data_IF_401391218877
#
_entry.id   IF_401391218877
#
_cell.length_a   1.000
_cell.length_b   1.000
_cell.length_c   1.000
_cell.angle_alpha   90.00
_cell.angle_beta   90.00
_cell.angle_gamma   90.00
#
_symmetry.space_group_name_H-M   'P 1'
#
loop_
_entity.id
_entity.type
_entity.pdbx_description
1 polymer ?
#
# COMPACT_ATOMS: atom_id res chain seq x y z
N UNK A 1 -13.91 -2.67 7.72
CA UNK A 1 -12.68 -1.55 7.41
C UNK A 1 -13.30 -1.55 5.21
N UNK A 2 -14.05 -0.37 4.78
CA UNK A 2 -14.15 -0.10 3.63
C UNK A 2 -13.23 0.57 2.77
N UNK A 3 -12.84 0.20 1.57
CA UNK A 3 -11.60 1.36 0.77
C UNK A 3 -13.20 1.88 -0.27
N UNK A 4 -12.83 3.44 -0.10
CA UNK A 4 -13.31 3.91 -0.81
C UNK A 4 -12.86 4.65 -2.21
N UNK A 5 -12.91 5.15 -3.08
CA UNK A 5 -12.82 5.62 -4.21
C UNK A 5 -11.93 7.16 -3.76
N UNK A 6 -12.86 7.61 -3.24
CA UNK A 6 -12.58 9.46 -3.34
C UNK A 6 -13.14 9.77 -2.00
N UNK A 7 -13.02 10.61 -1.26
CA UNK A 7 -13.85 11.63 0.04
C UNK A 7 -15.30 11.49 -0.12
N UNK A 8 -16.11 12.28 -1.11
CA UNK A 8 -17.52 11.79 -1.60
C UNK A 8 -17.83 10.66 -1.81
N UNK A 9 -17.23 9.45 -2.43
CA UNK A 9 -17.59 8.39 -2.33
C UNK A 9 -17.49 8.07 -0.35
N UNK A 10 -16.82 7.65 -0.08
CA UNK A 10 -16.76 7.58 1.59
C UNK A 10 -17.81 8.07 2.48
N UNK A 11 -18.16 8.98 2.26
CA UNK A 11 -19.25 9.76 2.43
C UNK A 11 -20.92 9.18 2.21
N UNK A 12 -20.82 8.70 0.97
CA UNK A 12 -22.04 8.39 0.35
C UNK A 12 -22.38 7.24 1.01
N UNK A 13 -20.83 6.03 1.02
CA UNK A 13 -21.38 4.94 1.58
C UNK A 13 -21.19 4.25 3.43
N UNK A 14 -21.09 6.07 4.06
CA UNK A 14 -21.61 5.71 5.15
C UNK A 14 -22.89 6.28 5.32
N UNK A 15 -23.51 7.19 4.46
CA UNK A 15 -24.75 7.39 4.60
C UNK A 15 -25.28 5.92 3.71
N UNK A 16 -24.83 5.06 3.26
CA UNK A 16 -26.23 4.15 2.62
C UNK A 16 -25.77 2.99 3.51
N UNK A 17 -24.85 2.72 4.40
CA UNK A 17 -24.32 1.87 5.39
C UNK A 17 -25.71 2.18 6.18
N UNK A 18 -25.80 3.59 6.61
CA UNK A 18 -26.93 3.84 7.97
C UNK A 18 -28.27 3.51 6.95
N UNK A 19 -28.41 3.37 5.75
CA UNK A 19 -29.83 3.62 5.39
C UNK A 19 -30.18 1.81 5.18
N UNK A 20 -29.21 1.40 5.11
CA UNK A 20 -29.19 -0.20 5.25
C UNK A 20 -29.25 -0.72 6.45
N UNK A 21 -28.78 -0.13 7.71
CA UNK A 21 -29.47 -0.60 8.81
C UNK A 21 -30.72 -0.32 9.11
N UNK A 22 -31.15 1.21 9.14
CA UNK A 22 -32.29 1.54 9.24
C UNK A 22 -33.34 0.41 8.81
N UNK A 23 -32.80 0.13 7.53
CA UNK A 23 -34.00 -1.01 6.66
C UNK A 23 -34.22 -2.33 7.40
N UNK A 24 -33.03 -3.14 8.07
CA UNK A 24 -33.10 -4.07 8.33
C UNK A 24 -33.58 -4.19 9.71
N UNK A 25 -32.86 -3.19 11.04
CA UNK A 25 -33.64 -2.76 11.96
C UNK A 25 -34.20 -1.57 12.03
N UNK A 26 -35.73 -1.74 11.84
CA UNK A 26 -36.98 -0.86 11.82
C UNK A 26 -36.70 0.24 13.29
N UNK A 27 -36.47 -0.89 13.87
CA UNK A 27 -37.20 -0.02 15.63
C UNK A 27 -35.90 0.11 16.24
N UNK A 28 -34.85 0.26 15.84
CA UNK A 28 -33.59 0.43 16.09
C UNK A 28 -32.78 1.79 15.77
N UNK A 29 -32.63 2.92 16.25
CA UNK A 29 -31.97 3.92 15.96
C UNK A 29 -30.01 3.64 15.94
N UNK A 30 -30.14 4.03 14.47
CA UNK A 30 -28.66 4.08 13.89
C UNK A 30 -27.33 4.35 15.13
N UNK A 31 -26.89 3.57 15.45
CA UNK A 31 -25.52 3.90 16.69
C UNK A 31 -25.11 4.74 16.44
N UNK A 32 -24.44 6.05 16.96
CA UNK A 32 -24.06 6.98 16.30
C UNK A 32 -22.43 6.97 15.95
N UNK A 33 -21.71 6.24 16.76
CA UNK A 33 -20.42 5.82 16.22
C UNK A 33 -20.65 4.45 15.22
N UNK A 34 -21.43 4.06 15.13
CA UNK A 34 -21.60 2.50 14.36
C UNK A 34 -20.77 2.74 12.98
N UNK A 35 -21.31 3.25 12.22
CA UNK A 35 -20.00 4.01 11.48
C UNK A 35 -19.57 5.13 10.39
N UNK A 36 -18.50 5.70 10.46
CA UNK A 36 -17.16 6.99 10.26
C UNK A 36 -16.70 7.10 9.42
N UNK A 37 -16.65 7.81 8.43
CA UNK A 37 -15.15 7.85 7.81
C UNK A 37 -13.87 8.38 8.76
N UNK A 38 -12.64 8.15 8.15
CA UNK A 38 -11.38 8.26 8.68
C UNK A 38 -10.84 8.25 7.32
N UNK A 39 -10.50 9.34 7.21
CA UNK A 39 -9.78 10.00 6.30
C UNK A 39 -8.83 11.10 6.32
N UNK A 40 -7.35 11.14 5.72
CA UNK A 40 -6.17 12.09 6.69
C UNK A 40 -6.50 13.39 5.97
N UNK A 41 -7.89 14.16 5.35
CA UNK A 41 -8.15 15.33 5.72
C UNK A 41 -9.24 15.70 6.82
N UNK A 42 -9.31 15.03 7.67
CA UNK A 42 -9.62 14.81 9.63
C UNK A 42 -8.63 15.45 10.54
N UNK A 43 -9.07 16.02 10.90
CA UNK A 43 -8.04 16.83 12.38
C UNK A 43 -7.63 16.06 13.24
N UNK A 44 -8.42 15.11 13.30
CA UNK A 44 -8.65 14.32 14.24
C UNK A 44 -8.38 12.65 13.79
N UNK A 45 -8.01 12.09 12.69
CA UNK A 45 -8.23 10.91 12.19
C UNK A 45 -7.08 10.04 13.19
N UNK A 46 -6.07 10.29 13.97
CA UNK A 46 -5.30 9.41 15.29
C UNK A 46 -6.48 9.06 15.85
N UNK A 47 -7.16 9.83 16.59
CA UNK A 47 -7.83 9.63 17.30
C UNK A 47 -9.38 8.25 16.95
N UNK A 48 -9.84 8.99 16.01
CA UNK A 48 -10.72 8.29 15.09
C UNK A 48 -10.28 6.32 14.98
N UNK A 49 -8.90 6.56 14.94
CA UNK A 49 -8.31 5.31 14.37
C UNK A 49 -8.29 4.33 15.92
N UNK A 50 -8.23 5.11 17.07
CA UNK A 50 -7.52 4.72 18.02
C UNK A 50 -9.22 4.06 18.58
N UNK A 51 -10.83 4.94 18.67
CA UNK A 51 -11.58 4.34 18.55
C UNK A 51 -12.07 2.98 18.00
N UNK A 52 -12.07 3.08 16.29
CA UNK A 52 -11.59 1.91 15.79
C UNK A 52 -11.33 0.68 16.21
N UNK A 53 -10.13 0.94 16.84
CA UNK A 53 -9.38 -0.14 17.47
C UNK A 53 -10.17 -0.61 18.91
N UNK A 54 -10.47 0.14 19.72
CA UNK A 54 -10.91 0.16 20.89
C UNK A 54 -12.08 0.27 21.73
N UNK A 55 -12.93 0.90 21.16
CA UNK A 55 -14.63 0.71 21.67
C UNK A 55 -15.04 -0.18 20.22
N UNK A 56 -16.15 -1.07 21.14
CA UNK A 56 -16.73 -2.11 20.25
C UNK A 56 -17.93 -1.15 19.47
N UNK A 57 -18.53 -0.12 19.66
CA UNK A 57 -19.36 0.76 19.00
C UNK A 57 -19.33 0.82 17.58
N UNK A 58 -18.23 1.21 17.41
CA UNK A 58 -17.66 1.60 15.95
C UNK A 58 -17.12 0.36 15.53
N UNK A 59 -18.20 -0.20 14.44
CA UNK A 59 -17.95 -1.40 13.34
C UNK A 59 -17.71 -1.24 12.11
N UNK A 60 -17.80 -0.06 11.81
CA UNK A 60 -17.53 0.19 10.58
C UNK A 60 -16.38 1.62 9.83
N UNK A 61 -15.19 1.53 9.67
CA UNK A 61 -14.74 2.34 9.16
C UNK A 61 -14.50 2.64 7.73
N UNK A 62 -14.87 3.79 7.07
CA UNK A 62 -14.73 4.07 5.76
C UNK A 62 -13.39 5.00 5.05
N UNK A 63 -12.57 4.67 4.75
CA UNK A 63 -11.78 5.26 4.16
C UNK A 63 -11.27 5.60 2.58
N UNK A 64 -10.82 6.05 2.50
CA UNK A 64 -9.96 6.64 1.46
C UNK A 64 -8.17 5.77 0.80
N UNK A 65 -7.50 6.30 1.92
CA UNK A 65 -5.98 6.48 1.93
C UNK A 65 -5.60 5.48 3.27
N UNK A 66 -6.06 5.18 3.89
CA UNK A 66 -5.35 5.44 5.40
C UNK A 66 -4.88 4.00 5.29
N UNK A 67 -4.07 3.72 4.42
CA UNK A 67 -2.27 2.85 4.62
C UNK A 67 -1.77 3.26 5.17
N UNK A 68 -1.55 4.48 4.70
CA UNK A 68 -0.67 5.66 5.51
C UNK A 68 -0.36 5.59 6.88
N UNK A 69 0.63 5.42 7.94
CA UNK A 69 1.07 5.72 9.39
C UNK A 69 0.18 4.85 10.26
N UNK A 70 0.81 4.14 10.62
CA UNK A 70 0.46 3.80 12.32
C UNK A 70 -0.34 3.18 12.98
N UNK A 71 -1.39 2.70 11.91
CA UNK A 71 -2.88 2.54 11.71
C UNK A 71 -2.91 1.05 12.56
N UNK A 72 -2.18 0.26 13.49
CA UNK A 72 -2.64 -1.37 13.54
C UNK A 72 -3.81 -1.42 14.18
N UNK A 73 -4.97 -1.51 13.43
CA UNK A 73 -6.24 -2.15 13.72
C UNK A 73 -6.35 -3.81 13.46
N UNK A 74 -6.06 -4.13 14.92
CA UNK A 74 -5.66 -5.70 15.01
C UNK A 74 -7.37 -6.77 15.09
N UNK A 75 -8.22 -5.88 15.62
CA UNK A 75 -9.36 -6.61 15.58
C UNK A 75 -9.84 -6.52 14.18
N UNK A 76 -9.62 -6.07 13.44
CA UNK A 76 -10.20 -5.82 11.56
C UNK A 76 -10.55 -7.40 11.23
N UNK A 77 -11.85 -7.89 10.76
CA UNK A 77 -11.71 -8.82 10.53
C UNK A 77 -12.83 -9.04 9.14
N UNK A 78 -12.96 -8.01 8.40
CA UNK A 78 -13.90 -7.72 7.00
C UNK A 78 -12.82 -6.56 6.34
N UNK A 79 -12.64 -6.69 5.26
CA UNK A 79 -11.97 -5.63 4.29
C UNK A 79 -13.09 -5.92 3.19
N UNK A 80 -13.70 -4.73 3.03
CA UNK A 80 -14.53 -4.32 1.94
C UNK A 80 -13.72 -3.01 0.69
N UNK A 81 -13.35 -3.93 -0.54
CA UNK A 81 -12.92 -2.73 -1.90
C UNK A 81 -13.86 -2.34 -2.26
N UNK A 82 -14.59 -1.24 -2.29
CA UNK A 82 -15.25 -0.50 -2.93
C UNK A 82 -14.70 0.56 -4.09
N UNK A 83 -13.40 0.18 -4.25
CA UNK A 83 -12.58 0.79 -5.61
C UNK A 83 -11.61 0.10 -5.97
N UNK A 84 -11.32 0.12 -7.31
CA UNK A 84 -9.96 -0.80 -7.99
C UNK A 84 -8.61 -0.13 -7.58
N UNK A 85 -7.83 -0.84 -7.23
CA UNK A 85 -6.69 -0.81 -6.74
C UNK A 85 -5.71 -1.43 -7.67
N UNK A 86 -5.09 -0.63 -8.92
CA UNK A 86 -3.96 -0.62 -9.73
C UNK A 86 -2.37 -1.43 -9.33
N UNK A 87 -2.40 -0.75 -8.46
CA UNK A 87 -0.68 -0.97 -7.69
C UNK A 87 -1.25 -2.22 -7.02
N UNK A 88 -0.14 -3.20 -6.84
CA UNK A 88 0.34 -4.14 -6.32
C UNK A 88 0.43 -4.36 -4.59
N UNK A 89 1.52 -2.99 -4.49
CA UNK A 89 2.00 -2.67 -3.70
C UNK A 89 0.77 -1.82 -2.60
N UNK A 90 0.23 -1.13 -3.03
CA UNK A 90 -1.04 -0.64 -2.48
C UNK A 90 -1.85 -1.23 -1.98
N UNK A 91 -2.17 -2.44 -3.01
CA UNK A 91 -3.25 -3.91 -2.65
C UNK A 91 -3.09 -4.44 -1.51
N UNK A 92 -1.55 -5.15 -1.56
CA UNK A 92 -0.79 -5.88 -0.43
C UNK A 92 -1.06 -5.19 0.82
N UNK A 93 -1.19 -3.73 0.66
CA UNK A 93 -0.71 -3.16 1.95
C UNK A 93 -2.08 -2.81 2.72
N UNK A 94 -2.85 -2.88 1.93
CA UNK A 94 -4.85 -2.80 2.14
C UNK A 94 -5.19 -4.08 2.53
N UNK A 95 -4.74 -5.38 2.17
CA UNK A 95 -4.94 -6.52 3.13
C UNK A 95 -4.55 -7.02 3.24
N UNK A 96 -2.89 -6.81 3.94
CA UNK A 96 -2.31 -7.21 4.81
C UNK A 96 -2.90 -6.26 6.46
N UNK A 97 -3.79 -5.18 6.50
CA UNK A 97 -4.72 -5.08 7.02
C UNK A 97 -5.65 -6.01 8.23
N UNK A 98 -6.19 -6.70 7.25
CA UNK A 98 -6.85 -7.67 7.24
C UNK A 98 -6.08 -9.15 8.43
N UNK A 99 -4.93 -9.19 7.67
CA UNK A 99 -3.97 -10.51 8.36
C UNK A 99 -3.84 -10.30 9.72
N UNK A 100 -3.21 -9.42 10.31
CA UNK A 100 -2.81 -8.91 11.94
C UNK A 100 -3.85 -9.96 12.71
N UNK A 101 -2.89 -10.37 13.86
CA UNK A 101 -3.01 -11.41 14.83
C UNK A 101 -3.54 -10.25 15.60
N UNK A 102 -4.18 -11.00 16.92
CA UNK A 102 -4.83 -10.15 17.94
C UNK A 102 -4.95 -11.38 19.18
N UNK A 103 -4.76 -11.23 20.42
CA UNK A 103 -5.02 -12.13 21.48
C UNK A 103 -6.66 -12.44 21.66
N UNK A 104 -7.28 -13.23 22.19
CA UNK A 104 -8.71 -13.86 21.91
C UNK A 104 -9.43 -12.77 22.92
N UNK A 105 -8.79 -12.47 24.12
CA UNK A 105 -9.14 -11.60 25.28
C UNK A 105 -9.58 -10.19 24.68
N UNK A 106 -8.68 -10.00 24.02
CA UNK A 106 -8.51 -8.74 23.39
C UNK A 106 -9.34 -8.01 22.04
N UNK A 107 -9.49 -9.40 21.13
CA UNK A 107 -10.22 -9.43 20.26
C UNK A 107 -12.16 -9.39 20.99
N UNK A 108 -12.37 -10.43 21.71
CA UNK A 108 -13.42 -10.30 22.81
C UNK A 108 -13.84 -9.01 23.41
N UNK A 109 -12.76 -7.68 23.95
CA UNK A 109 -13.13 -6.61 24.37
C UNK A 109 -14.06 -5.65 23.52
N UNK A 110 -13.75 -6.41 22.09
CA UNK A 110 -14.07 -4.93 21.07
C UNK A 110 -14.81 -5.99 20.08
N UNK A 111 -15.08 -7.10 19.96
CA UNK A 111 -15.82 -8.27 19.34
C UNK A 111 -16.80 -8.98 20.24
N UNK A 112 -17.63 -8.78 21.07
CA UNK A 112 -18.32 -9.70 22.18
C UNK A 112 -18.53 -11.18 21.74
N UNK A 113 -18.90 -11.02 20.37
CA UNK A 113 -19.55 -12.48 20.15
C UNK A 113 -18.12 -13.96 19.08
N UNK A 114 -16.76 -12.98 19.38
CA UNK A 114 -15.62 -13.72 18.07
C UNK A 114 -15.23 -14.53 19.48
N UNK A 115 -14.95 -15.52 19.00
CA UNK A 115 -13.89 -16.16 19.97
C UNK A 115 -12.52 -16.28 19.46
N UNK A 116 -11.97 -16.14 18.14
CA UNK A 116 -11.02 -16.14 17.87
C UNK A 116 -11.00 -15.22 16.47
N UNK A 117 -9.59 -15.30 15.99
CA UNK A 117 -9.37 -14.64 14.47
C UNK A 117 -8.55 -15.37 13.88
N UNK A 118 -8.82 -16.60 13.26
CA UNK A 118 -7.92 -17.25 12.61
C UNK A 118 -7.81 -17.09 10.84
N UNK A 119 -8.62 -16.30 10.57
CA UNK A 119 -8.89 -15.39 9.62
C UNK A 119 -9.39 -14.23 9.35
N UNK A 120 -10.16 -13.46 8.28
CA UNK A 120 -10.33 -11.90 7.72
C UNK A 120 -11.00 -12.27 6.76
N UNK A 121 -12.43 -11.83 6.45
CA UNK A 121 -13.14 -11.95 4.97
C UNK A 121 -12.73 -10.96 4.03
N UNK A 122 -12.46 -11.18 3.05
CA UNK A 122 -12.52 -9.66 2.22
C UNK A 122 -13.33 -9.95 0.87
N UNK A 123 -14.00 -9.01 0.78
CA UNK A 123 -15.28 -8.65 0.11
C UNK A 123 -14.62 -7.64 -0.90
N UNK A 124 -14.57 -8.48 -2.44
CA UNK A 124 -14.18 -7.61 -3.66
C UNK A 124 -15.59 -7.02 -4.44
N UNK A 125 -15.84 -6.08 -4.43
CA UNK A 125 -17.40 -5.38 -4.56
C UNK A 125 -16.96 -4.45 -6.09
N UNK A 126 -15.88 -4.55 -7.06
CA UNK A 126 -15.61 -4.07 -7.77
C UNK A 126 -14.36 -4.61 -9.04
N UNK A 127 -14.26 -6.24 -8.74
CA UNK A 127 -13.35 -7.05 -8.84
C UNK A 127 -11.61 -6.58 -8.95
N UNK A 128 -11.13 -6.09 -7.55
CA UNK A 128 -10.06 -6.08 -7.70
C UNK A 128 -9.12 -6.99 -7.62
N UNK A 129 -9.82 -7.85 -7.13
CA UNK A 129 -9.18 -9.40 -6.78
C UNK A 129 -8.49 -9.92 -8.47
N UNK A 130 -9.32 -9.84 -9.76
CA UNK A 130 -9.05 -10.45 -10.70
C UNK A 130 -8.38 -9.46 -11.42
N UNK A 131 -7.83 -8.35 -11.34
CA UNK A 131 -7.40 -7.46 -12.52
C UNK A 131 -5.94 -7.54 -12.23
N UNK A 132 -4.95 -7.98 -13.15
CA UNK A 132 -3.09 -7.50 -13.13
C UNK A 132 -3.24 -6.74 -12.46
N UNK A 133 -2.26 -6.76 -11.48
CA UNK A 133 -1.89 -5.62 -10.66
C UNK A 133 -0.25 -4.85 -11.56
N UNK A 134 -0.23 -3.59 -11.42
CA UNK A 134 0.55 -3.16 -12.29
C UNK A 134 1.76 -3.13 -11.01
N UNK A 135 2.89 -3.57 -10.87
CA UNK A 135 3.72 -3.20 -10.01
C UNK A 135 3.94 -1.79 -10.31
N UNK A 136 4.17 -0.39 -9.41
CA UNK A 136 4.39 0.90 -9.15
C UNK A 136 5.06 1.59 -10.52
N UNK A 137 4.03 2.11 -11.39
CA UNK A 137 4.55 2.69 -12.13
C UNK A 137 3.95 3.99 -11.39
N UNK A 138 5.36 5.19 -12.38
CA UNK A 138 5.39 6.34 -11.25
C UNK A 138 4.24 7.07 -11.41
N UNK A 139 4.38 7.74 -10.34
CA UNK A 139 3.38 8.52 -9.93
C UNK A 139 2.75 9.68 -10.68
N UNK A 140 1.88 9.81 -11.60
CA UNK A 140 1.40 10.44 -12.42
C UNK A 140 1.20 12.29 -11.79
N UNK A 141 1.57 13.26 -11.16
CA UNK A 141 1.29 14.04 -9.82
C UNK A 141 2.27 14.65 -9.69
N UNK A 142 3.27 15.23 -10.44
CA UNK A 142 4.17 16.76 -10.01
C UNK A 142 4.21 17.90 -11.01
N UNK A 143 3.79 18.75 -10.53
CA UNK A 143 4.10 19.76 -11.54
C UNK A 143 5.54 20.33 -12.14
N UNK A 144 6.44 19.81 -12.73
CA UNK A 144 7.65 19.95 -13.32
C UNK A 144 8.36 19.70 -14.48
N UNK A 145 8.92 20.28 -15.21
CA UNK A 145 9.24 19.28 -16.63
C UNK A 145 9.84 17.62 -16.46
N UNK A 146 9.31 16.92 -16.42
CA UNK A 146 9.80 15.57 -16.19
C UNK A 146 11.02 14.90 -17.24
N UNK A 147 11.88 14.86 -16.54
CA UNK A 147 13.22 14.21 -16.79
C UNK A 147 12.72 12.68 -17.72
N UNK A 148 12.89 12.85 -18.54
CA UNK A 148 12.72 11.61 -19.44
C UNK A 148 13.63 11.00 -19.72
N UNK A 149 14.32 10.44 -19.01
CA UNK A 149 15.34 9.27 -19.14
C UNK A 149 15.12 8.13 -20.06
N UNK A 150 15.79 7.85 -20.93
CA UNK A 150 15.63 6.56 -21.58
C UNK A 150 16.22 5.42 -20.25
N UNK A 151 16.51 3.87 -20.56
CA UNK A 151 16.69 3.08 -19.64
C UNK A 151 18.04 2.95 -19.08
N UNK A 152 18.93 3.63 -20.31
CA UNK A 152 20.21 3.67 -20.08
C UNK A 152 20.62 4.42 -19.69
N UNK A 153 20.14 5.56 -19.93
CA UNK A 153 20.68 7.21 -19.25
C UNK A 153 19.97 7.04 -17.81
N UNK A 154 18.91 6.18 -16.91
CA UNK A 154 18.70 6.30 -16.02
C UNK A 154 19.39 5.09 -15.39
N UNK A 155 20.08 4.56 -15.82
CA UNK A 155 20.91 3.58 -15.04
C UNK A 155 22.51 4.18 -15.17
N UNK A 156 22.69 5.27 -15.68
CA UNK A 156 24.20 6.05 -15.51
C UNK A 156 23.86 6.90 -14.98
N UNK A 157 22.91 7.55 -14.39
CA UNK A 157 22.52 8.41 -13.74
C UNK A 157 22.28 7.93 -11.97
N UNK A 158 21.72 6.38 -11.75
CA UNK A 158 22.14 5.77 -10.64
C UNK A 158 23.27 5.89 -10.38
N UNK A 159 24.17 5.15 -11.23
CA UNK A 159 25.52 4.30 -11.13
C UNK A 159 26.49 5.61 -10.40
N UNK A 160 25.81 7.26 -10.72
CA UNK A 160 26.78 8.38 -10.42
C UNK A 160 25.91 8.48 -9.01
N UNK A 161 25.57 7.82 -8.20
CA UNK A 161 25.01 8.08 -7.01
C UNK A 161 23.47 9.14 -6.89
N UNK A 162 22.98 9.37 -8.07
CA UNK A 162 21.93 9.87 -8.36
C UNK A 162 20.44 9.29 -7.94
N UNK A 163 20.52 9.15 -6.38
CA UNK A 163 19.12 8.27 -6.05
C UNK A 163 18.17 8.98 -5.28
N UNK A 164 17.57 9.87 -6.07
CA UNK A 164 16.83 10.49 -5.91
C UNK A 164 15.28 10.05 -5.95
N UNK A 165 14.13 9.97 -5.16
CA UNK A 165 12.96 9.47 -4.99
C UNK A 165 12.34 9.08 -6.92
N UNK A 166 12.34 10.30 -7.43
CA UNK A 166 11.77 10.46 -9.09
C UNK A 166 12.84 9.36 -9.68
N UNK A 167 14.28 9.05 -9.58
CA UNK A 167 15.14 8.52 -10.79
C UNK A 167 14.29 7.04 -9.67
N UNK A 168 14.32 6.66 -8.92
CA UNK A 168 14.29 4.90 -8.50
C UNK A 168 12.77 5.13 -8.65
N UNK A 169 11.58 6.03 -8.70
CA UNK A 169 10.39 5.87 -9.06
C UNK A 169 10.86 5.25 -10.47
N UNK A 170 11.19 5.68 -11.65
CA UNK A 170 11.09 5.93 -13.02
C UNK A 170 11.94 5.18 -12.93
N UNK A 171 12.79 4.14 -12.53
CA UNK A 171 13.66 2.76 -12.33
C UNK A 171 12.26 1.58 -12.14
N UNK A 172 11.77 2.14 -11.21
CA UNK A 172 10.32 0.55 -10.83
C UNK A 172 9.73 0.66 -11.87
N UNK A 173 9.32 1.97 -12.53
CA UNK A 173 8.43 2.33 -13.84
C UNK A 173 9.15 1.02 -15.23
N UNK A 174 10.18 1.10 -15.69
CA UNK A 174 11.01 0.20 -16.16
C UNK A 174 10.87 -1.15 -16.04
N UNK A 175 11.59 -1.16 -14.58
CA UNK A 175 11.39 -2.80 -14.07
C UNK A 175 10.01 -3.40 -14.58
N UNK A 176 9.08 -2.68 -14.13
CA UNK A 176 7.53 -3.09 -13.96
C UNK A 176 7.08 -3.45 -15.78
N UNK A 177 7.95 -2.63 -16.66
CA UNK A 177 7.09 -3.16 -18.70
C UNK A 177 8.18 -4.33 -18.30
N UNK A 178 9.17 -4.24 -17.73
CA UNK A 178 10.19 -5.61 -18.07
C UNK A 178 9.30 -6.56 -17.44
N UNK A 179 9.07 -6.47 -16.29
CA UNK A 179 8.51 -7.93 -15.67
C UNK A 179 7.06 -8.64 -16.60
N UNK A 180 6.49 -7.22 -17.27
CA UNK A 180 5.07 -7.56 -18.19
C UNK A 180 5.52 -7.98 -19.77
N UNK A 181 6.84 -7.61 -20.10
CA UNK A 181 6.94 -8.08 -21.40
C UNK A 181 8.07 -8.93 -21.75
N UNK A 182 9.01 -9.31 -20.70
CA UNK A 182 10.12 -10.30 -20.78
C UNK A 182 9.15 -11.55 -20.99
N UNK A 183 10.42 -12.33 -21.90
CA UNK A 183 9.81 -13.74 -21.64
C UNK A 183 10.28 -14.36 -20.55
N UNK A 184 9.90 -15.69 -20.54
CA UNK A 184 9.77 -16.12 -19.07
C UNK A 184 11.31 -16.95 -18.87
N UNK A 185 12.20 -17.16 -19.59
CA UNK A 185 13.24 -17.44 -19.80
C UNK A 185 14.56 -16.12 -19.48
N UNK A 186 14.44 -14.84 -20.24
CA UNK A 186 14.79 -13.73 -19.51
C UNK A 186 14.84 -13.66 -18.31
N UNK A 187 13.61 -13.58 -18.35
CA UNK A 187 13.05 -13.14 -16.80
C UNK A 187 13.26 -13.59 -15.63
N UNK A 188 13.69 -15.00 -15.81
CA UNK A 188 14.45 -15.88 -15.50
C UNK A 188 16.03 -15.42 -14.97
N UNK A 189 16.51 -15.40 -15.88
CA UNK A 189 18.48 -15.07 -16.24
C UNK A 189 17.93 -14.13 -15.70
N UNK A 190 17.64 -12.60 -15.81
CA UNK A 190 17.64 -11.38 -15.04
C UNK A 190 17.85 -11.46 -13.38
N UNK A 191 16.46 -12.19 -13.22
CA UNK A 191 16.31 -12.77 -11.08
C UNK A 191 17.38 -13.21 -10.62
N UNK A 192 18.20 -14.36 -11.67
CA UNK A 192 18.99 -15.16 -10.92
C UNK A 192 20.68 -14.20 -11.08
N UNK A 193 20.70 -13.12 -11.99
CA UNK A 193 21.75 -12.65 -11.98
C UNK A 193 21.58 -11.19 -11.00
N UNK A 194 20.96 -10.99 -10.68
CA UNK A 194 20.81 -9.77 -9.60
C UNK A 194 20.11 -10.72 -8.18
N UNK A 195 20.05 -11.58 -8.09
CA UNK A 195 19.95 -12.88 -6.68
C UNK A 195 18.37 -12.00 -6.12
N UNK A 196 17.39 -11.65 -6.69
CA UNK A 196 16.27 -11.25 -6.16
C UNK A 196 15.21 -10.93 -7.73
N UNK A 197 13.88 -11.08 -7.41
CA UNK A 197 13.10 -10.62 -8.45
C UNK A 197 13.32 -9.82 -8.69
N UNK A 198 12.73 -9.38 -9.98
CA UNK A 198 12.43 -7.95 -10.43
C UNK A 198 11.32 -7.18 -9.71
N UNK A 199 10.07 -7.84 -9.66
CA UNK A 199 8.75 -7.95 -8.45
C UNK A 199 9.29 -7.40 -6.76
N UNK A 200 10.18 -8.06 -6.51
CA UNK A 200 10.69 -7.97 -4.99
C UNK A 200 11.37 -6.80 -5.43
N UNK A 201 12.81 -6.26 -5.88
CA UNK A 201 13.33 -5.38 -6.19
C UNK A 201 12.41 -3.91 -6.45
N UNK A 202 11.23 -4.27 -6.88
CA UNK A 202 10.29 -3.15 -6.99
C UNK A 202 10.08 -2.40 -5.46
N UNK A 203 9.49 -3.49 -4.86
CA UNK A 203 8.79 -3.52 -3.64
C UNK A 203 9.67 -2.78 -2.91
N UNK A 204 10.88 -3.17 -3.03
CA UNK A 204 11.94 -2.78 -1.88
C UNK A 204 12.35 -1.44 -1.94
N UNK A 205 12.13 -1.08 -3.57
CA UNK A 205 12.64 0.39 -4.04
C UNK A 205 11.64 1.29 -3.54
N UNK A 206 10.19 0.75 -3.34
CA UNK A 206 9.02 1.65 -3.08
C UNK A 206 9.02 2.22 -1.30
N UNK A 207 9.33 0.33 -1.05
CA UNK A 207 9.16 1.31 0.61
C UNK A 207 10.24 1.47 1.06
N UNK A 208 11.25 1.99 0.43
CA UNK A 208 12.86 3.01 0.68
C UNK A 208 12.44 4.63 0.19
N UNK A 209 11.40 4.72 -0.85
CA UNK A 209 11.25 6.26 -0.86
C UNK A 209 9.64 6.50 -0.29
N UNK A 210 9.05 5.77 0.28
CA UNK A 210 7.49 6.02 0.94
C UNK A 210 7.92 6.89 2.09
N UNK A 211 7.70 7.90 2.61
CA UNK A 211 7.36 9.04 3.22
C UNK A 211 7.53 8.40 4.47
N UNK A 212 6.35 6.87 4.78
CA UNK A 212 6.44 6.77 6.04
C UNK A 212 7.36 5.81 6.32
N UNK A 213 8.26 5.54 5.93
CA UNK A 213 9.43 4.49 6.46
C UNK A 213 10.62 5.56 7.08
N UNK A 214 10.68 6.75 6.89
CA UNK A 214 11.50 7.66 7.84
C UNK A 214 11.35 7.72 8.83
N UNK A 215 10.99 6.73 9.74
CA UNK A 215 11.11 6.66 10.74
C UNK A 215 13.03 6.66 11.56
N UNK A 216 13.35 7.36 11.02
CA UNK A 216 14.85 7.92 11.51
C UNK A 216 14.95 8.53 12.63
N UNK A 217 15.26 7.87 13.18
CA UNK A 217 15.56 9.46 14.57
C UNK A 217 16.68 10.44 13.49
N UNK A 218 16.19 11.72 14.41
CA UNK A 218 16.74 12.93 13.96
C UNK A 218 18.37 12.79 14.00
N UNK A 219 19.22 12.39 14.28
CA UNK A 219 20.63 12.07 14.26
C UNK A 219 21.42 11.51 13.33
N UNK A 220 20.53 10.72 11.83
CA UNK A 220 21.01 10.05 11.04
C UNK A 220 21.85 11.06 9.78
N UNK A 221 23.36 10.90 9.66
CA UNK A 221 24.22 11.64 8.72
C UNK A 221 23.49 11.57 7.81
N UNK A 222 23.20 12.74 6.89
CA UNK A 222 22.40 13.23 5.81
C UNK A 222 23.07 12.21 4.78
N UNK A 223 23.67 11.89 4.29
CA UNK A 223 24.59 10.49 3.73
C UNK A 223 23.64 9.21 3.64
N UNK A 224 23.26 8.58 5.18
CA UNK A 224 22.32 7.17 5.60
C UNK A 224 21.59 6.93 4.68
N UNK A 225 20.50 7.72 3.87
CA UNK A 225 19.46 7.52 3.39
C UNK A 225 19.89 7.10 1.58
N UNK A 226 20.91 7.81 1.12
CA UNK A 226 22.04 7.61 -0.34
C UNK A 226 22.17 6.03 0.11
N UNK A 227 23.00 5.49 1.08
CA UNK A 227 23.69 4.57 1.45
C UNK A 227 22.57 3.31 1.46
N UNK A 228 21.77 3.54 2.05
CA UNK A 228 20.76 2.31 2.02
C UNK A 228 20.22 2.13 0.65
N UNK A 229 19.87 3.21 0.00
CA UNK A 229 19.15 3.01 -1.18
C UNK A 229 20.19 2.34 -2.34
N UNK A 230 21.47 2.63 -2.59
CA UNK A 230 22.74 2.30 -2.74
C UNK A 230 22.56 0.54 -2.91
N UNK A 231 22.37 0.22 -1.94
CA UNK A 231 22.27 -1.26 -1.39
C UNK A 231 21.27 -1.84 -2.34
N UNK A 232 19.90 -1.24 -2.36
CA UNK A 232 18.69 -1.91 -2.94
C UNK A 232 19.02 -2.15 -4.65
N UNK A 233 19.77 -0.96 -5.56
CA UNK A 233 20.48 -1.25 -6.37
C UNK A 233 21.31 -1.46 -6.99
N UNK A 234 22.52 -2.16 -6.27
CA UNK A 234 23.79 -2.36 -6.24
C UNK A 234 23.74 -3.95 -6.72
N UNK A 235 22.75 -4.71 -6.62
CA UNK A 235 22.91 -5.66 -7.51
C UNK A 235 22.47 -5.80 -8.95
N UNK A 236 21.63 -4.33 -9.80
CA UNK A 236 21.62 -4.48 -10.64
C UNK A 236 22.50 -3.80 -11.57
N UNK A 237 22.97 -2.06 -10.37
CA UNK A 237 23.81 -0.95 -11.35
C UNK A 237 25.25 -1.61 -11.22
N UNK A 238 25.81 -2.37 -10.30
CA UNK A 238 27.04 -3.29 -10.47
C UNK A 238 26.73 -4.67 -11.01
N UNK A 239 25.91 -4.94 -11.41
CA UNK A 239 26.00 -6.60 -12.49
C UNK A 239 26.18 -6.19 -13.73
N UNK A 240 26.91 -5.64 -14.56
CA UNK A 240 26.73 -5.99 -15.69
C UNK A 240 25.63 -6.47 -16.78
N UNK A 241 25.80 -7.91 -16.69
CA UNK A 241 24.89 -8.76 -16.93
C UNK A 241 23.30 -8.63 -16.78
N UNK A 242 23.20 -8.11 -15.62
CA UNK A 242 21.94 -7.99 -15.49
C UNK A 242 21.64 -6.78 -16.02
N UNK A 243 22.47 -5.86 -16.14
CA UNK A 243 22.01 -4.32 -17.14
C UNK A 243 22.33 -4.30 -18.63
N UNK A 244 22.60 -5.61 -19.25
CA UNK A 244 22.55 -5.67 -20.25
C UNK A 244 21.29 -6.79 -20.89
N UNK A 245 21.19 -7.52 -19.89
CA UNK A 245 19.53 -8.37 -20.28
C UNK A 245 18.77 -6.95 -19.66
N UNK A 246 18.61 -5.91 -19.34
CA UNK A 246 17.62 -5.11 -18.91
C UNK A 246 17.50 -4.13 -19.94
N UNK A 247 18.68 -3.90 -21.04
CA UNK A 247 18.53 -3.06 -22.28
C UNK A 247 18.26 -3.76 -23.40
N UNK A 248 18.53 -5.05 -23.36
CA UNK A 248 17.68 -5.82 -24.69
C UNK A 248 16.31 -6.03 -24.68
#
# INVERSE_FOLDING_TARGET
MIFAKKESHATDIVEAVKRVFKKEFPNEEVPENFVKKITCSQGNTNQLISDFRNHSDFRIAVTVTLVATGTDVRPLECLIFMRDVNSEVLYTQMKGRGCRTIDDDKLKAVTTNAESKDFFYLIDAVGVTEHEKSIPSPIEGGEGPKKVYSLAELLEHLSHGELSNENLDLLCGYLSKVNKKAETKDLLDLNTEMGTTVKQMCLDIYDAISPENTTFPEFVDKNAPNLERKKLITKLIDNLKARKLLLE
#
